data_IF_263301280152
#
_entry.id   IF_263301280152
#
_cell.length_a   1.000
_cell.length_b   1.000
_cell.length_c   1.000
_cell.angle_alpha   90.00
_cell.angle_beta   90.00
_cell.angle_gamma   90.00
#
_symmetry.space_group_name_H-M   'P 1'
#
loop_
_entity.id
_entity.type
_entity.pdbx_description
1 polymer ?
#
# COMPACT_ATOMS: atom_id res chain seq x y z
N UNK A 1 -20.25 2.03 4.88
CA UNK A 1 -21.17 1.92 5.57
C UNK A 1 -20.99 3.25 6.71
N UNK A 2 -19.88 3.63 7.30
CA UNK A 2 -19.78 5.12 7.77
C UNK A 2 -19.89 6.32 6.72
N UNK A 3 -19.50 5.94 5.70
CA UNK A 3 -19.93 7.09 5.17
C UNK A 3 -21.23 6.96 4.51
N UNK A 4 -22.32 5.99 4.73
CA UNK A 4 -23.51 5.96 3.64
C UNK A 4 -24.59 6.70 4.88
N UNK A 5 -24.28 6.19 6.49
CA UNK A 5 -24.86 7.14 7.32
C UNK A 5 -24.45 8.58 7.69
N UNK A 6 -23.00 8.67 7.52
CA UNK A 6 -22.81 10.38 7.16
C UNK A 6 -23.74 11.44 5.93
N UNK A 7 -23.71 10.39 4.55
CA UNK A 7 -24.29 11.16 3.62
C UNK A 7 -25.64 10.92 4.02
N UNK A 8 -26.29 10.43 4.44
CA UNK A 8 -28.11 10.04 4.69
C UNK A 8 -27.84 11.11 6.41
N UNK A 9 -27.04 11.32 7.21
CA UNK A 9 -27.31 12.38 8.37
C UNK A 9 -28.52 11.21 9.50
N UNK A 10 -27.51 9.79 9.54
CA UNK A 10 -27.98 8.82 10.46
C UNK A 10 -27.84 9.54 11.96
N UNK A 11 -28.73 9.74 12.68
CA UNK A 11 -28.51 9.88 14.60
C UNK A 11 -27.99 8.45 14.69
N UNK A 12 -26.69 8.28 15.69
CA UNK A 12 -26.03 7.54 16.09
C UNK A 12 -26.58 6.27 16.24
N UNK A 13 -27.58 6.70 16.96
CA UNK A 13 -28.63 5.04 17.49
C UNK A 13 -29.25 4.78 16.61
N UNK A 14 -29.43 5.17 15.46
CA UNK A 14 -29.96 4.73 14.28
C UNK A 14 -28.61 3.83 13.39
N UNK A 15 -27.86 4.45 13.17
CA UNK A 15 -26.56 3.67 12.94
C UNK A 15 -25.98 2.71 13.96
N UNK A 16 -26.36 2.12 14.89
CA UNK A 16 -25.52 1.03 16.04
C UNK A 16 -27.38 0.43 15.40
N UNK A 17 -28.42 0.48 15.65
CA UNK A 17 -29.66 -0.42 15.57
C UNK A 17 -29.22 -1.08 13.72
N UNK A 18 -29.16 0.14 12.89
CA UNK A 18 -28.61 -0.75 11.51
C UNK A 18 -27.46 -1.81 11.59
N UNK A 19 -26.49 -1.87 12.24
CA UNK A 19 -25.03 -2.61 12.38
C UNK A 19 -25.53 -4.14 13.14
N UNK A 20 -26.76 -3.91 14.46
CA UNK A 20 -27.31 -4.37 14.65
C UNK A 20 -27.69 -5.94 14.45
N UNK A 21 -28.74 -5.19 13.91
CA UNK A 21 -29.44 -5.52 12.38
C UNK A 21 -29.08 -6.56 11.77
N UNK A 22 -27.66 -6.81 11.36
CA UNK A 22 -26.91 -7.07 10.44
C UNK A 22 -25.57 -8.48 11.16
N UNK A 23 -26.54 -8.25 12.64
CA UNK A 23 -25.72 -9.58 13.26
C UNK A 23 -26.67 -10.95 13.65
N UNK A 24 -25.99 -11.66 13.27
CA UNK A 24 -26.87 -13.27 13.22
C UNK A 24 -25.95 -14.05 14.00
N UNK A 25 -26.61 -15.05 14.87
CA UNK A 25 -25.86 -16.53 15.16
C UNK A 25 -25.52 -15.81 16.71
N UNK A 26 -24.19 -16.58 16.48
CA UNK A 26 -22.97 -15.86 17.84
C UNK A 26 -22.88 -14.12 18.14
N UNK A 27 -22.96 -13.51 17.07
CA UNK A 27 -22.63 -11.84 17.13
C UNK A 27 -24.21 -11.51 17.81
N UNK A 28 -25.21 -11.93 17.19
CA UNK A 28 -26.42 -11.59 17.52
C UNK A 28 -26.96 -12.13 19.15
N UNK A 29 -26.84 -12.95 19.49
CA UNK A 29 -26.73 -13.52 20.91
C UNK A 29 -25.55 -12.44 22.16
N UNK A 30 -24.54 -12.38 21.59
CA UNK A 30 -23.49 -11.58 22.59
C UNK A 30 -24.05 -10.00 22.85
N UNK A 31 -24.29 -9.45 21.58
CA UNK A 31 -25.25 -8.26 21.45
C UNK A 31 -26.42 -7.93 22.05
N UNK A 32 -26.98 -9.25 22.33
CA UNK A 32 -28.35 -8.71 23.40
C UNK A 32 -27.67 -8.88 24.52
N UNK A 33 -26.71 -9.06 25.24
CA UNK A 33 -26.50 -9.78 26.47
C UNK A 33 -25.42 -8.12 27.00
N UNK A 34 -24.72 -6.88 25.73
CA UNK A 34 -24.74 -5.68 25.50
C UNK A 34 -25.62 -5.07 25.90
N UNK A 35 -26.44 -5.18 25.26
CA UNK A 35 -27.86 -4.32 25.07
C UNK A 35 -28.50 -4.34 26.34
N UNK A 36 -28.94 -5.35 27.10
CA UNK A 36 -29.59 -5.62 28.54
C UNK A 36 -28.65 -4.91 29.19
N UNK A 37 -27.52 -4.96 29.08
CA UNK A 37 -26.31 -3.58 30.19
C UNK A 37 -26.34 -2.75 29.47
N UNK A 38 -26.15 -2.29 28.59
CA UNK A 38 -26.85 -0.51 28.31
C UNK A 38 -27.84 0.14 28.69
N UNK A 39 -29.03 -0.69 28.10
CA UNK A 39 -30.59 -0.61 29.10
C UNK A 39 -30.44 -0.27 30.81
N UNK A 40 -29.96 -1.56 31.61
CA UNK A 40 -29.51 -0.90 32.53
C UNK A 40 -29.08 -0.09 33.18
N UNK A 41 -27.85 0.01 32.55
CA UNK A 41 -27.23 1.37 33.05
C UNK A 41 -27.30 2.66 32.23
N UNK A 42 -28.35 2.80 31.48
CA UNK A 42 -28.75 4.49 30.97
C UNK A 42 -27.59 4.60 30.05
N UNK A 43 -27.28 3.52 28.96
CA UNK A 43 -25.85 4.06 27.98
C UNK A 43 -26.21 4.57 27.50
N UNK A 44 -26.05 5.68 26.79
CA UNK A 44 -26.01 6.21 25.56
C UNK A 44 -25.76 5.34 24.20
N UNK A 45 -26.76 4.92 23.11
CA UNK A 45 -26.49 4.38 22.22
C UNK A 45 -25.60 4.89 20.57
N UNK A 46 -24.11 5.73 21.20
CA UNK A 46 -23.31 5.95 20.50
C UNK A 46 -22.16 5.15 19.75
N UNK A 47 -22.20 5.51 18.38
CA UNK A 47 -21.73 4.14 18.01
C UNK A 47 -19.67 4.26 17.79
N UNK A 48 -19.43 5.27 18.82
CA UNK A 48 -18.05 5.07 19.14
C UNK A 48 -18.34 3.86 20.43
N UNK A 49 -19.29 4.08 21.17
CA UNK A 49 -19.82 2.79 22.50
C UNK A 49 -19.62 1.39 21.90
N UNK A 50 -20.58 1.33 20.78
CA UNK A 50 -20.80 0.05 19.74
C UNK A 50 -19.33 -0.30 19.27
N UNK A 51 -18.51 0.39 18.79
CA UNK A 51 -17.49 -0.08 18.07
C UNK A 51 -16.64 -0.40 19.27
N UNK A 52 -16.52 -0.09 20.25
CA UNK A 52 -15.68 -0.45 21.45
C UNK A 52 -15.99 -1.80 21.83
N UNK A 53 -17.16 -2.22 22.26
CA UNK A 53 -17.62 -2.87 22.65
C UNK A 53 -17.64 -4.29 21.49
N UNK A 54 -17.97 -3.63 20.31
CA UNK A 54 -17.74 -4.65 18.97
C UNK A 54 -16.01 -5.10 18.69
N UNK A 55 -14.95 -4.48 19.06
CA UNK A 55 -14.11 -4.74 18.53
C UNK A 55 -13.51 -5.40 20.25
N UNK A 56 -13.96 -5.44 21.24
CA UNK A 56 -13.12 -6.35 22.20
C UNK A 56 -13.91 -7.46 22.33
N UNK A 57 -14.91 -7.33 21.47
CA UNK A 57 -15.33 -8.51 21.61
C UNK A 57 -14.94 -9.64 20.31
N UNK A 58 -14.79 -8.92 19.43
CA UNK A 58 -14.05 -9.96 17.84
C UNK A 58 -13.12 -9.40 17.45
N UNK A 59 -12.58 -8.34 17.46
CA UNK A 59 -11.18 -7.73 17.78
C UNK A 59 -10.42 -8.12 18.90
N UNK A 60 -9.49 -9.46 18.94
CA UNK A 60 -9.05 -9.76 19.98
C UNK A 60 -8.23 -9.16 19.90
N UNK A 61 -7.81 -8.77 21.15
CA UNK A 61 -6.53 -8.38 21.76
C UNK A 61 -4.84 -8.41 20.52
N UNK A 62 -5.03 -9.50 20.53
CA UNK A 62 -4.17 -10.30 19.41
C UNK A 62 -4.12 -10.06 18.38
N UNK A 63 -5.29 -9.98 17.71
CA UNK A 63 -5.32 -9.63 16.16
C UNK A 63 -5.18 -8.19 15.96
N UNK A 64 -5.23 -7.10 17.02
CA UNK A 64 -4.84 -5.69 17.23
C UNK A 64 -3.30 -5.94 17.48
N UNK A 65 -2.65 -6.50 18.03
CA UNK A 65 -1.24 -6.72 18.01
C UNK A 65 -0.73 -7.03 16.95
N UNK A 66 -1.14 -8.39 16.32
CA UNK A 66 -1.08 -8.55 15.07
C UNK A 66 -0.85 -7.66 14.29
N UNK A 67 -1.92 -6.61 14.09
CA UNK A 67 -1.50 -5.61 13.04
C UNK A 67 -1.00 -4.35 13.04
N UNK A 68 -0.61 -4.13 14.20
CA UNK A 68 0.18 -3.13 14.51
C UNK A 68 1.58 -4.15 14.06
N UNK A 69 2.10 -5.43 14.51
CA UNK A 69 3.30 -5.72 13.80
C UNK A 69 3.44 -5.97 12.51
N UNK A 70 2.51 -6.39 11.56
CA UNK A 70 1.89 -6.20 10.40
C UNK A 70 2.34 -4.97 9.64
N UNK A 71 2.16 -3.51 10.71
CA UNK A 71 2.20 -2.64 10.10
C UNK A 71 3.93 -2.13 10.27
N UNK A 72 4.43 -2.54 11.62
CA UNK A 72 5.92 -2.00 12.12
C UNK A 72 6.99 -2.99 11.12
N UNK A 73 6.37 -4.24 10.56
CA UNK A 73 7.05 -4.98 9.09
C UNK A 73 7.11 -4.78 8.31
N UNK A 74 5.71 -3.90 7.73
CA UNK A 74 5.35 -3.45 6.32
C UNK A 74 6.66 -2.80 5.38
N UNK A 75 7.45 -3.49 4.68
CA UNK A 75 8.02 -3.31 4.07
C UNK A 75 7.25 -3.07 2.42
N UNK A 76 7.87 -1.94 1.26
CA UNK A 76 7.58 -2.54 -0.30
C UNK A 76 7.63 -3.52 -0.72
N UNK A 77 9.18 -3.85 -0.81
CA UNK A 77 9.76 -5.30 -0.93
C UNK A 77 9.25 -5.37 -2.62
N UNK A 78 8.69 -6.48 -2.61
CA UNK A 78 8.52 -7.24 -4.19
C UNK A 78 7.17 -6.21 -5.03
N UNK A 79 6.16 -5.55 -3.64
CA UNK A 79 4.92 -4.92 -4.47
C UNK A 79 5.33 -3.41 -5.17
N UNK A 80 4.27 -3.42 -6.05
CA UNK A 80 4.69 -1.87 -6.62
C UNK A 80 4.36 -0.31 -5.81
N UNK A 81 4.39 0.38 -5.84
CA UNK A 81 4.15 1.62 -5.09
C UNK A 81 2.59 1.38 -4.54
N UNK A 82 1.75 1.13 -5.74
CA UNK A 82 0.30 1.32 -5.38
C UNK A 82 -0.21 0.09 -4.53
N UNK A 83 0.65 -0.93 -4.50
CA UNK A 83 0.24 -1.95 -3.42
C UNK A 83 1.02 -2.01 -2.17
N UNK A 84 2.20 -1.60 -1.98
CA UNK A 84 2.36 -0.95 -1.04
C UNK A 84 1.64 0.70 -0.09
N UNK A 85 1.41 1.29 -1.07
CA UNK A 85 0.21 2.31 -0.43
C UNK A 85 -1.32 2.49 -0.06
N UNK A 86 -1.84 0.89 -0.86
CA UNK A 86 -3.05 -0.04 -0.14
C UNK A 86 -3.21 -0.52 1.36
N UNK A 87 -1.91 -1.42 1.21
CA UNK A 87 -1.34 -2.09 2.66
C UNK A 87 -0.99 -0.90 3.49
N UNK A 88 -0.15 0.25 3.16
CA UNK A 88 0.27 0.88 4.54
C UNK A 88 -1.10 1.89 4.75
N UNK A 89 -2.01 2.16 3.62
CA UNK A 89 -3.06 3.28 4.62
C UNK A 89 -4.43 1.96 4.88
N UNK A 90 -4.40 0.87 4.50
CA UNK A 90 -4.99 0.65 5.41
C UNK A 90 -4.88 -0.58 6.70
N UNK A 91 -3.40 -0.51 7.65
CA UNK A 91 -2.78 -0.81 8.44
C UNK A 91 -2.54 0.48 9.47
N UNK A 92 -2.37 1.22 8.56
CA UNK A 92 -2.12 2.93 9.71
C UNK A 92 -3.05 2.59 10.34
N UNK A 93 -4.64 2.56 10.18
CA UNK A 93 -5.45 2.73 11.57
C UNK A 93 -5.71 1.88 12.66
N UNK A 94 -4.69 1.10 12.82
CA UNK A 94 -4.24 0.30 13.35
C UNK A 94 -3.30 0.66 14.79
N UNK A 95 -2.38 1.78 14.50
CA UNK A 95 -1.36 2.34 14.43
C UNK A 95 -1.51 4.03 14.60
N UNK A 96 -2.56 4.42 15.00
CA UNK A 96 -2.44 6.36 14.60
C UNK A 96 -1.23 7.35 15.21
N UNK A 97 -0.93 6.44 16.20
CA UNK A 97 0.39 7.02 16.62
C UNK A 97 1.20 7.38 15.79
N UNK A 98 1.78 6.71 14.93
CA UNK A 98 2.82 6.51 13.93
C UNK A 98 2.51 7.17 12.84
N UNK A 99 1.42 7.28 12.51
CA UNK A 99 0.82 8.17 10.92
C UNK A 99 0.25 10.00 11.82
N UNK A 100 -0.08 9.91 13.01
CA UNK A 100 -0.62 11.05 13.47
C UNK A 100 -0.68 12.59 12.68
N UNK A 101 0.91 12.94 12.40
CA UNK A 101 1.02 14.02 11.41
C UNK A 101 1.41 13.56 10.32
N UNK A 102 1.19 14.50 9.17
CA UNK A 102 1.71 14.73 7.75
C UNK A 102 3.07 13.74 7.96
N UNK A 103 3.95 14.66 8.40
CA UNK A 103 5.46 14.50 8.95
C UNK A 103 5.60 12.98 9.21
N UNK A 104 5.42 12.33 10.25
CA UNK A 104 5.18 11.23 10.74
C UNK A 104 4.70 10.25 9.37
N UNK A 105 3.78 10.30 9.10
CA UNK A 105 3.18 9.35 8.12
C UNK A 105 4.27 9.14 7.23
N UNK A 106 4.54 10.82 6.33
CA UNK A 106 5.56 10.49 5.05
C UNK A 106 7.09 10.01 5.43
N UNK A 107 7.57 10.07 7.14
CA UNK A 107 8.86 9.77 6.97
C UNK A 107 8.71 8.06 6.94
N UNK A 108 7.81 7.28 7.61
CA UNK A 108 7.05 6.03 8.07
C UNK A 108 6.74 5.50 6.51
N UNK A 109 6.21 6.26 5.99
CA UNK A 109 6.02 5.72 4.13
C UNK A 109 7.35 5.38 3.54
N UNK A 110 8.19 6.34 3.49
CA UNK A 110 9.41 6.66 2.61
C UNK A 110 10.66 5.64 3.28
N UNK A 111 10.59 5.26 4.48
CA UNK A 111 11.80 5.00 5.14
C UNK A 111 11.56 3.38 5.01
N UNK A 112 10.17 2.38 4.22
CA UNK A 112 9.91 1.38 4.67
C UNK A 112 9.80 1.25 3.23
N UNK A 113 10.14 2.17 2.25
CA UNK A 113 10.17 1.84 0.58
C UNK A 113 11.69 1.18 0.43
N UNK A 114 11.35 0.76 -0.91
CA UNK A 114 12.95 0.24 -1.11
C UNK A 114 13.77 1.94 -1.41
N UNK A 115 15.40 0.92 -1.29
CA UNK A 115 16.60 1.61 -1.10
C UNK A 115 16.32 2.99 -2.15
N UNK A 116 16.45 2.32 -3.48
CA UNK A 116 17.26 3.14 -4.93
C UNK A 116 15.71 4.02 -5.00
N UNK A 117 14.58 3.77 -4.66
CA UNK A 117 13.79 5.22 -4.44
C UNK A 117 13.82 5.88 -3.52
N UNK A 118 14.07 5.59 -2.06
CA UNK A 118 14.50 6.45 -1.44
C UNK A 118 15.92 7.48 -1.82
N UNK A 119 16.58 7.17 -2.17
CA UNK A 119 17.35 7.88 -2.93
C UNK A 119 17.24 8.97 -4.07
N UNK A 120 16.35 8.70 -4.42
CA UNK A 120 15.85 9.47 -5.68
C UNK A 120 14.98 10.39 -4.73
N UNK A 121 14.54 10.62 -3.80
CA UNK A 121 13.41 11.21 -2.95
C UNK A 121 14.78 12.34 -1.56
N UNK A 122 16.05 11.65 -1.48
CA UNK A 122 16.79 12.28 -0.28
C UNK A 122 17.14 13.80 -0.41
N UNK A 123 17.10 14.32 -1.63
CA UNK A 123 17.08 16.01 -1.53
C UNK A 123 15.58 16.78 -1.96
N UNK A 124 14.62 15.87 -1.83
CA UNK A 124 13.13 16.45 -1.91
C UNK A 124 12.55 16.57 -0.96
N UNK A 125 12.43 18.32 -1.20
CA UNK A 125 11.38 18.12 0.25
C UNK A 125 9.73 17.94 -0.07
N UNK A 126 9.56 17.17 0.85
CA UNK A 126 7.93 16.50 1.02
C UNK A 126 7.86 16.78 2.05
N UNK A 127 6.62 17.68 2.09
CA UNK A 127 5.46 18.16 3.44
C UNK A 127 4.22 17.64 3.43
N UNK A 128 3.35 16.71 2.01
CA UNK A 128 2.56 16.46 2.31
C UNK A 128 2.38 15.12 1.47
N UNK A 129 1.63 14.20 2.01
CA UNK A 129 1.95 12.40 2.06
C UNK A 129 1.30 12.19 0.28
N UNK A 130 0.18 13.24 -0.64
CA UNK A 130 0.11 13.00 -2.10
C UNK A 130 1.10 13.32 -2.75
N UNK A 131 1.89 14.19 -2.29
CA UNK A 131 3.08 14.79 -3.42
C UNK A 131 4.31 13.61 -2.96
N UNK A 132 4.19 12.76 -1.59
CA UNK A 132 4.84 11.58 -1.76
C UNK A 132 4.78 11.00 -2.86
N UNK A 133 3.73 10.63 -2.44
CA UNK A 133 2.85 9.41 -3.42
C UNK A 133 3.35 9.50 -4.85
N UNK A 134 3.51 10.75 -5.60
CA UNK A 134 3.31 11.21 -6.66
C UNK A 134 4.34 11.03 -7.29
N UNK A 135 6.02 11.82 -6.48
CA UNK A 135 6.60 11.60 -6.51
C UNK A 135 7.57 10.18 -6.85
N UNK A 136 6.88 9.01 -5.67
CA UNK A 136 7.37 7.57 -5.74
C UNK A 136 6.93 7.13 -6.74
N UNK A 137 5.65 7.24 -7.06
CA UNK A 137 5.06 6.73 -8.49
C UNK A 137 5.62 7.01 -9.83
N UNK A 138 6.43 8.58 -9.83
CA UNK A 138 7.10 8.50 -10.85
C UNK A 138 8.15 8.13 -10.85
N UNK A 139 9.20 7.50 -9.84
CA UNK A 139 10.50 7.45 -9.70
C UNK A 139 10.34 5.12 -9.86
N UNK A 140 9.14 5.24 -9.80
CA UNK A 140 8.67 3.64 -10.04
C UNK A 140 8.38 3.43 -11.61
N UNK A 141 7.64 4.24 -11.82
CA UNK A 141 7.16 4.20 -13.53
C UNK A 141 8.62 4.64 -14.55
N UNK A 142 9.35 5.30 -13.91
CA UNK A 142 10.64 5.67 -14.68
C UNK A 142 11.60 4.81 -14.57
N UNK A 143 11.63 3.98 -13.66
CA UNK A 143 12.71 2.91 -13.42
C UNK A 143 12.00 1.56 -14.45
N UNK A 144 10.47 1.54 -14.68
CA UNK A 144 9.90 0.17 -15.37
C UNK A 144 9.97 0.68 -16.35
N UNK A 145 9.94 2.19 -17.07
CA UNK A 145 10.16 2.81 -18.53
C UNK A 145 11.97 2.36 -18.89
N UNK A 146 13.03 2.21 -18.21
CA UNK A 146 13.86 2.31 -18.49
C UNK A 146 14.22 0.27 -18.70
N UNK A 147 13.96 0.03 -17.29
CA UNK A 147 14.52 -1.39 -17.62
C UNK A 147 13.63 -1.87 -19.05
N UNK A 148 12.59 -1.63 -19.38
CA UNK A 148 12.03 -1.80 -20.50
C UNK A 148 12.96 -1.41 -21.87
N UNK A 149 13.51 -0.41 -21.96
CA UNK A 149 14.49 -0.20 -22.92
C UNK A 149 15.38 -0.74 -23.47
N UNK A 150 16.32 -1.51 -21.86
CA UNK A 150 17.49 -2.11 -21.76
C UNK A 150 17.22 -3.45 -22.12
N UNK A 151 15.83 -3.99 -21.56
CA UNK A 151 15.48 -5.34 -22.33
C UNK A 151 15.17 -5.52 -23.83
N UNK A 152 14.57 -4.15 -24.70
CA UNK A 152 14.79 -4.35 -26.11
C UNK A 152 16.03 -4.37 -26.71
N UNK A 153 17.24 -3.56 -25.87
CA UNK A 153 18.35 -2.81 -26.30
C UNK A 153 19.03 -4.37 -26.52
N UNK A 154 19.04 -5.34 -25.29
CA UNK A 154 19.64 -6.52 -25.25
C UNK A 154 18.95 -7.23 -26.30
N UNK A 155 17.59 -7.15 -26.47
CA UNK A 155 17.10 -8.39 -27.46
C UNK A 155 17.48 -8.03 -29.15
N UNK A 156 17.36 -6.83 -29.55
CA UNK A 156 18.08 -6.44 -30.93
C UNK A 156 19.63 -7.95 -30.87
N UNK A 157 19.75 -8.52 -31.84
CA UNK A 157 21.08 -9.25 -32.31
C UNK A 157 21.82 -8.13 -32.98
N UNK A 158 22.85 -8.19 -32.33
CA UNK A 158 24.71 -7.34 -32.64
C UNK A 158 24.16 -7.62 -34.31
N UNK A 159 23.78 -7.01 -35.62
CA UNK A 159 23.30 -7.00 -36.43
C UNK A 159 24.64 -7.06 -37.75
N UNK A 160 25.67 -6.82 -36.72
CA UNK A 160 26.99 -5.92 -37.41
C UNK A 160 28.10 -7.19 -37.01
N UNK A 161 28.07 -8.54 -36.10
CA UNK A 161 29.29 -9.08 -36.60
C UNK A 161 28.71 -10.28 -37.04
N UNK A 162 27.48 -10.63 -37.34
CA UNK A 162 27.10 -11.85 -38.18
C UNK A 162 26.84 -11.50 -39.59
N UNK A 163 26.32 -10.41 -39.93
CA UNK A 163 26.97 -9.94 -41.17
C UNK A 163 28.51 -9.50 -41.76
N UNK A 164 29.57 -9.09 -40.70
CA UNK A 164 30.73 -9.12 -41.20
C UNK A 164 31.26 -10.60 -40.84
N UNK A 165 30.60 -11.54 -40.33
CA UNK A 165 30.88 -13.20 -40.95
C UNK A 165 30.52 -13.68 -42.01
N UNK A 166 29.41 -13.49 -42.63
CA UNK A 166 28.62 -13.51 -44.05
C UNK A 166 29.63 -12.87 -45.14
N UNK A 167 30.40 -12.33 -44.94
CA UNK A 167 31.10 -11.43 -46.55
C UNK A 167 32.29 -12.38 -46.63
N UNK A 168 31.97 -12.74 -48.09
CA UNK A 168 33.20 -13.50 -48.57
C UNK A 168 33.61 -12.86 -48.92
N UNK A 169 35.23 -12.84 -48.93
CA UNK A 169 36.64 -12.05 -49.52
C UNK A 169 36.92 -10.72 -49.00
N UNK A 170 37.28 -10.47 -47.72
CA UNK A 170 37.91 -9.59 -47.60
C UNK A 170 39.34 -9.74 -47.13
N UNK A 171 39.65 -11.22 -47.64
CA UNK A 171 41.21 -11.85 -47.29
C UNK A 171 41.87 -11.65 -48.64
N UNK A 172 41.42 -11.13 -50.28
CA UNK A 172 41.88 -11.77 -51.20
C UNK A 172 42.53 -11.01 -52.23
N UNK A 173 42.95 -9.21 -50.84
CA UNK A 173 43.35 -8.43 -51.72
C UNK A 173 44.68 -7.65 -51.18
N UNK A 174 45.66 -8.85 -50.38
CA UNK A 174 46.62 -8.50 -49.92
C UNK A 174 47.99 -9.41 -51.11
N UNK A 175 47.21 -10.33 -51.93
CA UNK A 175 47.94 -11.42 -52.80
C UNK A 175 48.17 -11.19 -54.17
N UNK A 176 48.39 -9.49 -54.75
CA UNK A 176 48.27 -9.10 -56.17
C UNK A 176 48.83 -8.19 -56.72
N UNK A 177 50.23 -7.79 -55.33
CA UNK A 177 51.32 -7.26 -56.24
C UNK A 177 52.65 -8.20 -56.25
N UNK A 178 52.61 -8.94 -56.57
CA UNK A 178 54.21 -9.14 -57.30
C UNK A 178 54.12 -10.28 -58.47
N UNK A 179 54.13 -9.85 -59.57
CA UNK A 179 54.81 -9.80 -60.88
C UNK A 179 54.28 -9.96 -62.14
#
# INVERSE_FOLDING_TARGET
>A
MVEIFAALDYAEDSQVNFAIFQFEGAARSWWNVVRAKWEREQTPWTWAKFEREFNAKFLLPKIQEKREDDFIKLKQGLLSVAEYEKRFTKLSKFVPELVITEHKRIKRFIQELNVKIQEFLAAAQITIFTDALDKVQRVENAKSQFKTFHARKRSKPSYTLERLRSLPNLLKWEEGLEE
#
